data_IF_458138257787
#
_entry.id   IF_458138257787
#
_cell.length_a   1.000
_cell.length_b   1.000
_cell.length_c   1.000
_cell.angle_alpha   90.00
_cell.angle_beta   90.00
_cell.angle_gamma   90.00
#
_symmetry.space_group_name_H-M   'P 1'
#
loop_
_entity.id
_entity.type
_entity.pdbx_description
1 polymer ?
#
# COMPACT_ATOMS: atom_id res chain seq x y z
N UNK A 1 5.81 19.37 -21.68
CA UNK A 1 4.69 18.25 -21.99
C UNK A 1 4.32 16.94 -22.71
N UNK A 2 4.84 16.75 -23.48
CA UNK A 2 4.92 15.47 -24.27
C UNK A 2 5.74 14.39 -23.53
N UNK A 3 6.88 14.81 -23.09
CA UNK A 3 7.93 13.85 -22.55
C UNK A 3 7.74 13.57 -21.22
N UNK A 4 6.25 14.59 -20.38
CA UNK A 4 5.67 14.21 -19.15
C UNK A 4 4.96 13.11 -19.09
N UNK A 5 4.06 13.19 -20.35
CA UNK A 5 2.88 11.57 -20.63
C UNK A 5 3.33 10.84 -21.04
N UNK A 6 4.95 10.86 -21.69
CA UNK A 6 5.21 9.29 -22.16
C UNK A 6 6.25 9.02 -20.95
N UNK A 7 6.97 9.34 -19.75
CA UNK A 7 7.25 9.20 -18.91
C UNK A 7 5.93 8.90 -17.79
N UNK A 8 4.91 9.50 -17.58
CA UNK A 8 3.98 8.63 -17.11
C UNK A 8 3.58 7.11 -17.30
N UNK A 9 3.51 7.37 -19.25
CA UNK A 9 2.80 5.88 -19.66
C UNK A 9 3.87 5.01 -18.91
N UNK A 10 5.31 5.25 -19.57
CA UNK A 10 6.61 4.20 -19.21
C UNK A 10 6.56 4.10 -18.03
N UNK A 11 6.15 4.65 -16.76
CA UNK A 11 6.45 4.62 -15.22
C UNK A 11 4.87 3.57 -15.18
N UNK A 12 3.79 3.50 -15.39
CA UNK A 12 2.44 3.04 -15.37
C UNK A 12 2.92 1.72 -15.73
N UNK A 13 3.47 1.56 -17.47
CA UNK A 13 3.54 -0.12 -18.07
C UNK A 13 4.51 -0.60 -16.76
N UNK A 14 5.50 0.04 -16.33
CA UNK A 14 6.49 -0.89 -15.58
C UNK A 14 6.16 -0.75 -14.36
N UNK A 15 5.16 -0.28 -13.98
CA UNK A 15 4.59 -0.51 -12.26
C UNK A 15 3.70 -1.62 -12.75
N UNK A 16 2.52 -1.94 -13.56
CA UNK A 16 1.66 -2.55 -13.89
C UNK A 16 2.49 -4.21 -13.98
N UNK A 17 3.85 -4.04 -14.73
CA UNK A 17 4.81 -5.60 -15.27
C UNK A 17 5.20 -5.59 -13.42
N UNK A 18 5.60 -5.02 -12.62
CA UNK A 18 6.03 -4.98 -11.37
C UNK A 18 5.47 -5.46 -9.99
N UNK A 19 3.74 -5.14 -10.14
CA UNK A 19 2.66 -4.62 -9.32
C UNK A 19 2.51 -6.22 -8.31
N UNK A 20 2.43 -7.30 -8.86
CA UNK A 20 2.47 -8.54 -8.23
C UNK A 20 3.32 -9.00 -7.01
N UNK A 21 4.53 -8.36 -7.79
CA UNK A 21 6.05 -8.38 -6.59
C UNK A 21 6.04 -7.03 -5.77
N UNK A 22 5.32 -6.00 -5.99
CA UNK A 22 5.54 -5.22 -4.98
C UNK A 22 5.20 -5.02 -3.58
N UNK A 23 5.91 -4.80 -2.78
CA UNK A 23 5.25 -4.92 -1.00
C UNK A 23 4.96 -3.29 -0.81
N UNK A 24 4.93 -3.22 0.67
CA UNK A 24 3.91 -1.98 1.11
C UNK A 24 5.24 -0.78 0.79
N UNK A 25 6.17 -0.83 0.96
CA UNK A 25 7.16 0.66 0.38
C UNK A 25 7.38 0.46 -0.32
N UNK A 26 7.23 -0.26 -1.38
CA UNK A 26 7.56 -0.21 -3.04
C UNK A 26 6.41 0.41 -4.02
N UNK A 27 4.99 -0.12 -3.55
CA UNK A 27 4.26 0.54 -3.77
C UNK A 27 4.12 2.02 -2.85
N UNK A 28 4.48 2.54 -2.46
CA UNK A 28 4.45 3.70 -1.90
C UNK A 28 5.15 4.70 -3.01
N UNK A 29 7.00 4.24 -2.71
CA UNK A 29 7.73 5.03 -3.79
C UNK A 29 7.12 5.44 -5.00
N UNK A 30 6.45 3.72 -5.47
CA UNK A 30 5.97 4.11 -6.72
C UNK A 30 4.81 5.44 -6.93
N UNK A 31 3.98 5.08 -6.11
CA UNK A 31 3.14 6.27 -6.07
C UNK A 31 3.43 7.43 -6.21
N UNK A 32 4.52 7.56 -5.21
CA UNK A 32 5.55 9.11 -4.80
C UNK A 32 6.06 9.44 -6.33
N UNK A 33 6.70 8.95 -7.31
CA UNK A 33 7.13 8.76 -7.87
C UNK A 33 5.94 9.24 -9.49
N UNK A 34 5.30 8.73 -9.36
CA UNK A 34 3.64 8.82 -10.02
C UNK A 34 2.94 10.42 -9.54
N UNK A 35 3.13 10.40 -8.43
CA UNK A 35 2.63 11.44 -8.06
C UNK A 35 3.16 13.17 -8.55
N UNK A 36 4.59 12.95 -8.78
CA UNK A 36 5.41 13.78 -8.99
C UNK A 36 5.18 14.28 -10.34
N UNK A 37 4.89 13.51 -11.68
CA UNK A 37 5.10 13.44 -12.56
C UNK A 37 3.45 14.13 -13.25
N UNK A 38 2.63 13.62 -12.16
CA UNK A 38 1.20 14.26 -12.29
C UNK A 38 1.12 15.80 -11.56
N UNK A 39 1.99 15.94 -11.13
CA UNK A 39 1.80 17.36 -10.41
C UNK A 39 3.02 18.07 -11.70
N UNK A 40 3.97 17.42 -11.93
CA UNK A 40 4.39 18.44 -12.98
C UNK A 40 3.58 18.70 -14.51
N UNK A 41 2.86 17.45 -14.97
CA UNK A 41 1.46 17.77 -15.70
C UNK A 41 0.81 18.71 -15.05
N UNK A 42 0.36 18.94 -14.33
CA UNK A 42 -0.24 20.08 -13.37
C UNK A 42 -0.01 21.18 -13.77
N UNK A 43 1.11 21.69 -13.41
CA UNK A 43 1.72 22.81 -13.73
C UNK A 43 1.92 23.56 -14.77
N UNK A 44 1.77 22.40 -15.86
CA UNK A 44 2.03 22.93 -17.41
C UNK A 44 0.44 23.86 -17.46
N UNK A 45 0.88 24.90 -18.03
CA UNK A 45 -0.31 25.94 -18.79
C UNK A 45 -0.64 24.93 -20.27
N UNK A 46 -1.63 24.88 -20.65
CA UNK A 46 -1.88 24.26 -21.85
C UNK A 46 -3.50 24.98 -22.39
N UNK A 47 -3.17 25.29 -23.43
CA UNK A 47 -4.52 26.08 -24.74
C UNK A 47 -5.12 24.59 -24.58
N UNK A 48 -6.65 25.11 -25.24
CA UNK A 48 -7.55 23.47 -25.40
C UNK A 48 -7.30 22.65 -26.40
N UNK A 49 -6.80 23.53 -27.28
CA UNK A 49 -6.05 22.50 -28.69
C UNK A 49 -4.73 21.81 -28.22
N UNK A 50 -3.84 22.22 -27.49
CA UNK A 50 -3.02 21.01 -26.76
C UNK A 50 -3.41 20.27 -25.77
N UNK A 51 -4.37 20.37 -24.88
CA UNK A 51 -5.10 19.61 -24.14
C UNK A 51 -5.64 18.40 -24.50
N UNK A 52 -6.61 18.65 -26.04
CA UNK A 52 -7.22 17.41 -26.97
C UNK A 52 -5.97 16.50 -27.22
N UNK A 53 -4.75 17.06 -27.86
CA UNK A 53 -3.76 16.27 -28.39
C UNK A 53 -3.29 15.30 -27.04
N UNK A 54 -3.58 15.39 -25.56
CA UNK A 54 -2.94 14.56 -24.46
C UNK A 54 -4.16 13.62 -24.02
N UNK A 55 -5.36 14.49 -24.28
CA UNK A 55 -6.58 13.26 -23.51
C UNK A 55 -6.79 11.56 -23.56
N UNK A 56 -6.70 11.24 -24.69
CA UNK A 56 -6.52 10.34 -25.05
C UNK A 56 -5.25 9.03 -23.89
N UNK A 57 -4.21 9.95 -24.06
CA UNK A 57 -3.04 9.22 -23.66
C UNK A 57 -3.31 9.22 -22.12
N UNK A 58 -3.72 10.02 -21.81
CA UNK A 58 -3.97 10.56 -19.93
C UNK A 58 -5.38 9.15 -19.87
N UNK A 59 -6.04 9.51 -20.71
CA UNK A 59 -7.40 8.28 -20.25
C UNK A 59 -6.80 6.89 -20.07
N UNK A 60 -5.88 6.37 -21.07
CA UNK A 60 -5.27 5.20 -21.17
C UNK A 60 -4.70 5.00 -19.93
N UNK A 61 -3.92 5.68 -19.71
CA UNK A 61 -3.18 5.71 -17.83
C UNK A 61 -4.13 5.68 -17.03
N UNK A 62 -5.00 6.85 -17.00
CA UNK A 62 -6.49 6.43 -15.90
C UNK A 62 -7.09 4.85 -15.66
N UNK A 63 -7.15 4.04 -16.82
CA UNK A 63 -7.57 3.16 -16.93
C UNK A 63 -7.26 1.91 -16.51
N UNK A 64 -5.95 2.32 -15.57
CA UNK A 64 -4.87 1.21 -15.12
C UNK A 64 -5.38 1.82 -13.87
N UNK A 65 -5.53 2.83 -12.97
CA UNK A 65 -5.56 3.02 -11.94
C UNK A 65 -6.31 2.30 -11.34
N UNK A 66 -7.34 1.85 -11.36
CA UNK A 66 -8.37 0.63 -10.43
C UNK A 66 -7.11 -0.52 -9.93
N UNK A 67 -6.65 -0.61 -10.61
CA UNK A 67 -5.52 -2.39 -10.86
C UNK A 67 -4.65 -1.80 -9.51
N UNK A 68 -4.14 -0.60 -9.69
CA UNK A 68 -2.93 -0.41 -8.12
C UNK A 68 -3.95 0.46 -7.05
N UNK A 69 -4.91 0.40 -6.97
CA UNK A 69 -6.19 0.88 -5.95
C UNK A 69 -6.31 -0.55 -5.25
N UNK A 70 -6.84 -1.88 -6.37
CA UNK A 70 -6.76 -2.80 -6.03
C UNK A 70 -5.53 -3.77 -4.82
N UNK A 71 -4.43 -3.22 -5.32
CA UNK A 71 -3.18 -3.97 -4.43
C UNK A 71 -3.15 -3.14 -3.40
N UNK A 72 -3.36 -2.03 -3.81
CA UNK A 72 -3.24 -0.92 -2.28
C UNK A 72 -4.37 -1.59 -0.93
N UNK A 73 -5.20 -2.03 -1.88
CA UNK A 73 -6.47 -2.20 -1.02
C UNK A 73 -6.37 -3.77 -0.29
N UNK A 74 -5.47 -4.68 -0.96
CA UNK A 74 -5.23 -6.29 -0.81
C UNK A 74 -4.04 -5.72 0.45
N UNK A 75 -2.84 -5.23 0.00
CA UNK A 75 -1.73 -5.13 1.01
C UNK A 75 -2.49 -4.05 2.39
N UNK A 76 -3.28 -3.35 2.50
CA UNK A 76 -4.03 -3.04 3.55
C UNK A 76 -4.85 -4.07 4.26
N UNK A 77 -5.80 -4.95 3.67
CA UNK A 77 -6.37 -6.05 4.37
C UNK A 77 -5.46 -7.01 4.77
N UNK A 78 -4.40 -7.45 4.41
CA UNK A 78 -3.21 -8.03 4.72
C UNK A 78 -2.92 -7.83 6.33
N UNK A 79 -2.87 -6.70 5.98
CA UNK A 79 -1.80 -5.76 7.53
C UNK A 79 -2.81 -5.86 8.67
N UNK A 80 -4.43 -5.75 8.02
CA UNK A 80 -5.61 -5.51 9.15
C UNK A 80 -5.74 -7.44 9.77
N UNK A 81 -5.36 -8.36 9.02
CA UNK A 81 -5.72 -9.90 9.10
C UNK A 81 -4.49 -10.16 9.88
N UNK A 82 -3.04 -9.22 9.68
CA UNK A 82 -1.93 -9.64 10.28
C UNK A 82 -2.41 -9.55 12.00
N UNK A 83 -2.71 -8.49 12.31
CA UNK A 83 -2.62 -7.37 13.09
C UNK A 83 -3.99 -8.11 13.96
N UNK A 84 -5.09 -8.58 13.69
CA UNK A 84 -6.05 -9.20 14.56
C UNK A 84 -5.01 -10.38 15.00
N UNK A 85 -4.47 -11.08 14.58
CA UNK A 85 -3.74 -12.61 14.59
C UNK A 85 -2.92 -12.03 15.92
N UNK A 86 -2.49 -10.96 15.87
CA UNK A 86 -1.38 -10.67 17.01
C UNK A 86 -2.30 -10.54 17.92
N UNK A 87 -3.50 -9.88 18.32
CA UNK A 87 -4.19 -9.32 19.17
C UNK A 87 -5.06 -10.98 20.20
N UNK A 88 -5.44 -11.52 18.69
CA UNK A 88 -6.18 -13.27 19.30
C UNK A 88 -5.57 -13.50 19.93
N UNK A 89 -3.51 -13.52 19.57
CA UNK A 89 -2.36 -14.52 20.16
C UNK A 89 -2.16 -14.17 21.55
N UNK A 90 -2.33 -12.92 21.80
CA UNK A 90 -2.10 -11.73 23.04
C UNK A 90 -3.31 -12.03 24.00
N UNK A 91 -4.69 -12.15 23.47
CA UNK A 91 -5.56 -13.20 24.70
C UNK A 91 -5.64 -14.46 24.90
N UNK A 92 -4.91 -15.25 23.73
CA UNK A 92 -4.55 -16.54 24.11
C UNK A 92 -3.69 -16.78 24.93
N UNK A 93 -2.52 -15.91 24.84
CA UNK A 93 -1.96 -16.31 25.69
C UNK A 93 -1.87 -15.79 27.22
N UNK A 94 -2.48 -14.43 26.93
CA UNK A 94 -2.97 -14.00 28.61
C UNK A 94 -4.38 -14.62 29.79
N UNK A 95 -4.87 -15.65 28.75
CA UNK A 95 -5.93 -16.72 29.18
C UNK A 95 -5.36 -17.68 29.93
N UNK A 96 -4.22 -18.15 29.46
CA UNK A 96 -3.20 -19.16 29.53
C UNK A 96 -3.13 -19.11 30.90
N UNK A 97 -1.57 -17.73 30.34
CA UNK A 97 -1.20 -17.31 31.31
C UNK A 97 -2.05 -17.15 33.18
N UNK A 98 -2.99 -16.51 33.06
CA UNK A 98 -4.06 -16.45 34.05
C UNK A 98 -4.75 -17.91 34.93
N UNK A 99 -4.56 -18.75 34.20
CA UNK A 99 -4.80 -20.51 34.74
C UNK A 99 -4.05 -21.22 34.98
N UNK A 100 -2.49 -20.12 34.81
CA UNK A 100 -1.69 -21.13 36.30
C UNK A 100 -1.49 -20.55 36.87
N UNK A 101 -1.58 -19.03 37.76
CA UNK A 101 -1.95 -18.48 39.15
C UNK A 101 -3.06 -19.75 40.03
N UNK A 102 -3.08 -21.38 39.56
CA UNK A 102 -3.27 -21.93 40.59
C UNK A 102 -2.34 -22.22 41.25
N UNK A 103 -2.93 -21.31 42.80
CA UNK A 103 -2.66 -21.71 44.16
C UNK A 103 -0.61 -22.12 44.40
N UNK A 104 0.07 -21.04 43.63
CA UNK A 104 1.29 -21.11 44.22
C UNK A 104 1.87 -20.94 45.99
N UNK A 105 1.42 -22.64 46.43
CA UNK A 105 1.98 -22.77 47.86
C UNK A 105 3.33 -23.13 47.75
N UNK A 106 3.93 -21.73 48.07
CA UNK A 106 5.88 -21.86 48.66
C UNK A 106 5.59 -21.97 49.47
N UNK A 107 5.35 -23.84 50.45
CA UNK A 107 5.66 -23.68 51.55
C UNK A 107 7.48 -23.47 51.87
N UNK A 108 7.54 -22.23 52.82
CA UNK A 108 8.63 -22.36 53.11
C UNK A 108 9.16 -22.81 54.45
N UNK A 109 9.72 -24.28 54.32
CA UNK A 109 10.71 -25.00 55.53
C UNK A 109 11.62 -24.38 56.30
N UNK A 110 11.33 -23.85 57.39
CA UNK A 110 12.11 -23.42 58.33
C UNK A 110 11.69 -23.77 59.58
N UNK A 111 12.00 -24.28 59.99
CA UNK A 111 12.72 -25.41 61.50
C UNK A 111 12.69 -26.71 61.42
#
# INVERSE_FOLDING_TARGET
MDSLIQRLEELTRQGLEQLPNMDYEQLGEFMESRAAIINSIASVSLTTAQQALYRGRIQEVLRQDPIFKAKMEALRSEAREQLQKFETSRTQRNAYDHAYDGESFFFDKKK
#
